data_IF_860954113930
#
_entry.id   IF_860954113930
#
_cell.length_a   1.000
_cell.length_b   1.000
_cell.length_c   1.000
_cell.angle_alpha   90.00
_cell.angle_beta   90.00
_cell.angle_gamma   90.00
#
_symmetry.space_group_name_H-M   'P 1'
#
loop_
_entity.id
_entity.type
_entity.pdbx_description
1 polymer ?
#
# COMPACT_ATOMS: atom_id res chain seq x y z
N UNK A 1 7.21 -34.11 -3.06
CA UNK A 1 7.66 -33.04 -2.17
C UNK A 1 9.27 -33.06 -2.74
N UNK A 2 10.16 -33.54 -3.22
CA UNK A 2 11.63 -32.81 -3.76
C UNK A 2 10.81 -31.76 -5.20
N UNK A 3 10.01 -31.74 -5.79
CA UNK A 3 9.50 -30.34 -6.40
C UNK A 3 9.28 -29.15 -5.43
N UNK A 4 8.78 -29.10 -4.76
CA UNK A 4 8.48 -28.13 -3.58
C UNK A 4 9.54 -27.68 -3.26
N UNK A 5 10.32 -28.15 -2.95
CA UNK A 5 11.99 -27.92 -2.05
C UNK A 5 12.36 -26.92 -2.92
N UNK A 6 12.70 -27.73 -4.19
CA UNK A 6 13.31 -27.41 -5.27
C UNK A 6 12.80 -25.71 -5.99
N UNK A 7 11.44 -25.99 -5.63
CA UNK A 7 10.86 -24.04 -5.76
C UNK A 7 11.07 -23.35 -5.19
N UNK A 8 11.31 -23.72 -4.02
CA UNK A 8 11.44 -22.66 -2.62
C UNK A 8 12.70 -22.12 -2.58
N UNK A 9 13.34 -22.77 -3.14
CA UNK A 9 14.94 -23.15 -2.84
C UNK A 9 15.38 -21.31 -4.32
N UNK A 10 14.93 -22.28 -5.47
CA UNK A 10 15.03 -21.15 -6.58
C UNK A 10 14.36 -19.41 -6.57
N UNK A 11 13.15 -20.25 -5.83
CA UNK A 11 12.23 -18.13 -5.40
C UNK A 11 13.50 -17.37 -4.03
N UNK A 12 13.89 -18.55 -3.50
CA UNK A 12 14.67 -17.85 -2.43
C UNK A 12 16.30 -17.41 -3.22
N UNK A 13 16.93 -17.73 -4.40
CA UNK A 13 17.58 -17.64 -5.16
C UNK A 13 17.72 -16.33 -5.93
N UNK A 14 16.48 -16.09 -6.82
CA UNK A 14 15.97 -15.03 -7.25
C UNK A 14 15.64 -13.83 -6.12
N UNK A 15 15.34 -14.01 -5.16
CA UNK A 15 14.80 -12.93 -4.25
C UNK A 15 16.49 -11.90 -3.54
N UNK A 16 17.46 -13.20 -3.82
CA UNK A 16 18.64 -12.63 -2.93
C UNK A 16 19.22 -11.90 -3.94
N UNK A 17 18.88 -12.05 -5.25
CA UNK A 17 19.70 -11.20 -6.30
C UNK A 17 19.05 -10.07 -6.45
N UNK A 18 17.94 -10.05 -6.37
CA UNK A 18 17.29 -8.50 -6.65
C UNK A 18 17.99 -7.34 -5.82
N UNK A 19 17.86 -7.77 -4.30
CA UNK A 19 18.35 -7.51 -2.87
C UNK A 19 19.23 -6.66 -3.58
N UNK A 20 20.11 -6.76 -4.17
CA UNK A 20 21.60 -6.56 -4.15
C UNK A 20 21.57 -5.09 -5.10
N UNK A 21 21.14 -4.76 -6.04
CA UNK A 21 20.79 -4.31 -7.62
C UNK A 21 20.31 -3.11 -7.16
N UNK A 22 19.45 -2.78 -6.34
CA UNK A 22 17.88 -2.05 -6.22
C UNK A 22 18.55 -0.40 -5.65
N UNK A 23 19.09 -1.41 -4.48
CA UNK A 23 19.37 0.23 -3.19
C UNK A 23 20.35 0.87 -3.45
N UNK A 24 21.20 0.42 -4.43
CA UNK A 24 22.38 1.41 -4.51
C UNK A 24 22.47 2.70 -5.34
N UNK A 25 21.45 2.30 -6.07
CA UNK A 25 20.75 3.59 -7.09
C UNK A 25 20.14 4.66 -6.49
N UNK A 26 19.12 4.35 -5.73
CA UNK A 26 18.18 4.99 -5.32
C UNK A 26 19.01 6.14 -3.70
N UNK A 27 19.85 5.30 -3.49
CA UNK A 27 20.88 5.91 -2.02
C UNK A 27 21.95 6.94 -2.73
N UNK A 28 22.36 6.60 -3.98
CA UNK A 28 22.98 7.86 -4.67
C UNK A 28 22.59 8.50 -4.99
N UNK A 29 21.06 8.85 -5.20
CA UNK A 29 20.86 10.10 -5.46
C UNK A 29 20.39 10.92 -4.53
N UNK A 30 20.86 10.83 -3.10
CA UNK A 30 20.51 11.35 -1.49
C UNK A 30 22.07 11.28 -1.04
N UNK A 31 23.61 10.84 -1.78
CA UNK A 31 24.60 11.08 -1.88
C UNK A 31 25.29 12.26 -1.31
N UNK A 32 25.96 12.33 -0.15
CA UNK A 32 26.40 13.45 0.44
C UNK A 32 24.83 14.77 1.34
N UNK A 33 24.19 14.50 0.95
CA UNK A 33 22.60 15.19 1.67
C UNK A 33 22.94 14.69 3.23
N UNK A 34 22.50 16.16 4.25
CA UNK A 34 22.51 15.42 5.42
C UNK A 34 20.95 15.04 6.09
N UNK A 35 20.38 14.36 6.86
CA UNK A 35 19.19 14.34 7.20
C UNK A 35 18.88 14.62 9.01
N UNK A 36 18.30 15.47 9.27
CA UNK A 36 18.47 15.78 10.63
C UNK A 36 17.18 15.48 11.29
N UNK A 37 17.42 14.25 11.69
CA UNK A 37 15.99 13.52 13.12
C UNK A 37 15.93 13.57 14.45
N UNK A 38 14.38 13.89 14.85
CA UNK A 38 14.34 13.67 15.77
C UNK A 38 15.12 12.58 16.87
N UNK A 39 15.73 12.40 17.98
CA UNK A 39 16.17 11.80 18.62
C UNK A 39 15.51 11.78 19.76
N UNK A 40 14.64 10.59 20.28
CA UNK A 40 14.38 10.65 22.13
C UNK A 40 13.06 11.48 21.87
N UNK A 41 12.84 12.11 21.00
CA UNK A 41 11.59 13.18 20.65
C UNK A 41 10.39 13.38 20.11
N UNK A 42 9.50 13.24 19.89
CA UNK A 42 8.20 12.92 19.03
C UNK A 42 8.49 13.57 17.61
N UNK A 43 9.68 14.86 17.48
CA UNK A 43 9.44 15.58 16.05
C UNK A 43 10.49 16.70 16.07
N UNK A 44 11.20 17.38 15.34
CA UNK A 44 11.92 18.47 15.19
C UNK A 44 10.97 20.00 15.68
N UNK A 45 11.62 20.92 16.77
CA UNK A 45 10.86 21.80 16.88
C UNK A 45 11.26 23.26 15.97
N UNK A 46 10.50 24.29 15.98
CA UNK A 46 10.68 25.31 15.10
C UNK A 46 12.02 25.63 15.62
N UNK A 47 12.76 25.56 16.10
CA UNK A 47 14.16 26.57 16.26
C UNK A 47 14.95 25.33 15.38
N UNK A 48 15.12 24.01 15.76
CA UNK A 48 15.80 23.07 14.95
C UNK A 48 15.74 23.17 13.33
N UNK A 49 14.46 24.19 12.95
CA UNK A 49 14.35 24.37 11.68
C UNK A 49 14.84 25.39 10.88
N UNK A 50 14.87 26.66 11.93
CA UNK A 50 15.66 27.83 11.68
C UNK A 50 17.08 27.57 11.97
N UNK A 51 17.69 26.79 12.45
CA UNK A 51 19.28 26.87 12.68
C UNK A 51 19.52 25.63 10.77
N UNK A 52 18.53 25.56 10.91
CA UNK A 52 19.30 24.22 9.13
C UNK A 52 17.99 25.41 7.80
N UNK A 53 18.27 26.57 8.07
CA UNK A 53 17.09 27.01 6.96
C UNK A 53 17.13 26.78 5.82
N UNK A 54 18.15 26.06 5.12
CA UNK A 54 17.77 25.35 3.52
C UNK A 54 17.28 24.04 3.67
N UNK A 55 16.71 23.71 2.22
CA UNK A 55 16.32 22.02 1.90
C UNK A 55 14.90 22.31 2.01
N UNK A 56 14.15 20.79 3.14
CA UNK A 56 12.66 20.62 2.94
C UNK A 56 12.84 20.30 4.79
N UNK A 57 11.82 21.05 4.74
CA UNK A 57 11.77 20.58 6.71
C UNK A 57 9.77 20.60 6.48
N UNK A 58 9.50 19.26 6.24
CA UNK A 58 7.88 19.11 6.08
C UNK A 58 7.06 19.19 7.64
N UNK A 59 6.02 19.90 7.35
CA UNK A 59 4.87 19.87 8.22
C UNK A 59 3.84 19.49 7.98
N UNK A 60 4.03 18.26 8.81
CA UNK A 60 2.25 16.97 8.55
C UNK A 60 1.57 17.68 9.57
N UNK A 61 0.48 17.40 8.59
CA UNK A 61 -0.69 17.85 9.73
C UNK A 61 -2.00 16.62 9.60
N UNK A 62 -3.13 17.25 9.98
CA UNK A 62 -4.39 16.67 9.63
C UNK A 62 -5.65 17.42 9.06
N UNK A 63 -6.13 17.35 7.97
CA UNK A 63 -7.20 17.90 7.90
C UNK A 63 -8.56 17.73 7.01
N UNK A 64 -9.09 18.31 6.99
CA UNK A 64 -11.01 17.76 6.70
C UNK A 64 -11.41 18.38 5.15
N UNK A 65 -11.05 17.70 4.47
CA UNK A 65 -11.54 18.11 3.05
C UNK A 65 -13.83 18.25 3.15
N UNK A 66 -14.03 19.15 3.00
CA UNK A 66 -15.36 19.12 2.57
C UNK A 66 -15.50 19.26 0.99
N UNK A 67 -16.36 18.31 0.17
CA UNK A 67 -16.78 18.53 -0.83
C UNK A 67 -18.48 18.14 -1.05
N UNK A 68 -18.53 18.50 -2.61
CA UNK A 68 -20.07 18.63 -2.25
C UNK A 68 -20.43 17.89 -2.64
N UNK A 69 -20.74 16.11 -2.80
CA UNK A 69 -21.16 14.79 -3.43
C UNK A 69 -22.29 15.66 -4.10
N UNK A 70 -22.02 15.08 -5.29
CA UNK A 70 -23.40 14.93 -6.25
C UNK A 70 -23.67 16.61 -7.18
N UNK A 71 -24.52 16.55 -7.65
CA UNK A 71 -25.20 17.75 -8.84
C UNK A 71 -26.00 18.33 -8.44
N UNK A 72 -26.78 17.74 -7.24
CA UNK A 72 -28.26 18.43 -6.43
C UNK A 72 -27.84 18.64 -5.06
N UNK A 73 -27.65 19.93 -4.70
CA UNK A 73 -27.18 20.49 -3.49
C UNK A 73 -28.28 20.16 -1.76
N UNK A 74 -28.42 18.96 -1.94
CA UNK A 74 -29.45 18.44 -1.02
C UNK A 74 -28.41 17.09 -0.60
N UNK A 75 -27.40 16.73 -0.87
CA UNK A 75 -27.12 15.80 -0.29
C UNK A 75 -26.00 16.34 0.69
N UNK A 76 -25.38 15.26 1.45
CA UNK A 76 -24.93 15.60 2.83
C UNK A 76 -23.15 15.49 2.49
N UNK A 77 -22.67 17.06 2.51
CA UNK A 77 -21.18 17.02 2.71
C UNK A 77 -20.25 15.91 3.04
N UNK A 78 -19.75 15.38 2.26
CA UNK A 78 -18.48 14.42 2.19
C UNK A 78 -17.08 15.26 3.04
N UNK A 79 -17.07 14.72 4.42
CA UNK A 79 -15.73 15.05 4.49
C UNK A 79 -14.62 14.01 4.49
N UNK A 80 -13.28 14.25 3.75
CA UNK A 80 -12.64 13.26 3.37
C UNK A 80 -11.40 13.70 4.45
N UNK A 81 -11.04 12.99 5.09
CA UNK A 81 -9.58 12.99 5.86
C UNK A 81 -8.05 13.03 4.69
N UNK A 82 -7.73 14.03 4.81
CA UNK A 82 -6.47 13.45 4.28
C UNK A 82 -5.00 14.74 4.79
N UNK A 83 -4.26 13.72 5.21
CA UNK A 83 -2.56 13.75 5.32
C UNK A 83 -2.28 15.12 4.02
N UNK A 84 -2.35 16.47 5.30
CA UNK A 84 -1.95 18.09 4.42
C UNK A 84 -0.14 18.00 4.82
N UNK A 85 0.65 18.50 4.04
CA UNK A 85 1.87 18.61 4.50
C UNK A 85 2.10 20.10 4.05
N UNK A 86 2.66 20.94 5.23
CA UNK A 86 3.04 21.96 4.89
C UNK A 86 4.18 22.29 4.61
N UNK A 87 5.09 22.94 3.28
CA UNK A 87 5.92 23.18 2.47
C UNK A 87 6.54 24.37 2.87
N UNK A 88 7.45 24.54 3.01
CA UNK A 88 9.00 25.75 2.98
C UNK A 88 9.33 25.74 1.33
N UNK A 89 9.15 25.16 0.46
CA UNK A 89 9.55 25.24 -1.13
C UNK A 89 8.79 26.13 -1.61
N UNK A 90 9.94 27.57 -2.08
CA UNK A 90 8.67 28.79 -2.22
C UNK A 90 8.05 28.41 -3.51
N UNK A 91 8.10 27.29 -4.80
CA UNK A 91 7.17 26.72 -5.59
C UNK A 91 5.71 26.75 -5.12
N UNK A 92 5.47 26.02 -3.52
CA UNK A 92 4.27 25.93 -3.15
C UNK A 92 4.00 26.90 -1.51
N UNK A 93 4.54 27.14 -1.35
CA UNK A 93 4.65 28.06 0.00
C UNK A 93 3.73 29.23 -0.08
N UNK A 94 2.77 29.21 -0.87
CA UNK A 94 1.71 30.08 -1.09
C UNK A 94 0.07 30.37 0.08
N UNK A 95 0.24 31.25 0.59
CA UNK A 95 -0.79 31.62 1.40
C UNK A 95 -2.15 31.43 0.39
N UNK A 96 -2.69 30.70 1.20
CA UNK A 96 -4.55 30.12 0.42
C UNK A 96 -4.46 29.09 -1.07
N UNK A 97 -3.17 29.50 -0.95
CA UNK A 97 -3.13 27.74 -1.79
C UNK A 97 -2.82 26.65 -1.80
N UNK A 98 -3.08 25.79 -2.48
CA UNK A 98 -3.31 24.42 -1.87
C UNK A 98 -2.48 23.55 -3.57
N UNK A 99 -1.75 22.65 -3.35
CA UNK A 99 -1.26 22.45 -4.34
C UNK A 99 -1.51 20.54 -4.43
N UNK A 100 -2.10 19.78 -5.39
CA UNK A 100 -2.29 18.31 -5.24
C UNK A 100 -1.65 17.47 -5.71
N UNK A 101 -2.05 16.24 -5.75
CA UNK A 101 -1.37 14.90 -6.18
C UNK A 101 -2.84 14.51 -7.38
N UNK A 102 -2.32 14.43 -8.67
CA UNK A 102 -3.49 13.65 -9.48
C UNK A 102 -4.56 12.97 -8.80
N UNK A 103 -3.71 11.71 -7.85
CA UNK A 103 -4.99 10.54 -7.27
C UNK A 103 -5.49 11.81 -6.51
N UNK A 104 -5.32 12.19 -5.38
CA UNK A 104 -6.10 13.11 -4.32
C UNK A 104 -7.18 14.11 -4.97
N UNK A 105 -6.53 14.77 -6.02
CA UNK A 105 -7.51 15.52 -6.64
C UNK A 105 -8.66 14.38 -7.58
N UNK A 106 -7.95 13.70 -8.61
CA UNK A 106 -9.37 12.73 -8.69
C UNK A 106 -10.04 12.49 -7.87
N UNK A 107 -10.19 11.51 -6.88
CA UNK A 107 -10.45 11.38 -5.58
C UNK A 107 -11.56 12.33 -5.24
N UNK A 108 -11.20 13.70 -5.00
CA UNK A 108 -12.04 14.73 -4.55
C UNK A 108 -12.85 15.54 -5.32
N UNK A 109 -12.78 14.99 -6.70
CA UNK A 109 -13.38 15.77 -8.06
C UNK A 109 -12.72 17.15 -7.70
N UNK A 110 -11.23 17.77 -7.52
CA UNK A 110 -10.90 18.87 -7.59
C UNK A 110 -10.05 19.31 -9.23
N UNK A 111 -9.97 20.48 -9.45
CA UNK A 111 -9.18 20.56 -10.65
C UNK A 111 -8.49 22.03 -9.76
N UNK A 112 -7.44 22.46 -11.16
CA UNK A 112 -6.51 23.50 -11.26
C UNK A 112 -7.58 24.47 -10.83
N UNK A 113 -7.32 25.70 -9.86
CA UNK A 113 -8.32 27.05 -10.14
C UNK A 113 -9.72 26.91 -9.07
N UNK A 114 -10.03 25.63 -8.56
CA UNK A 114 -11.09 25.35 -8.23
C UNK A 114 -10.55 26.11 -6.67
N UNK A 115 -11.49 26.53 -5.61
CA UNK A 115 -11.87 26.53 -4.36
C UNK A 115 -12.13 25.30 -3.25
N UNK A 116 -11.82 25.17 -2.35
CA UNK A 116 -11.99 23.92 -1.16
C UNK A 116 -12.01 24.14 -0.23
N UNK A 117 -12.81 24.00 0.65
CA UNK A 117 -13.11 24.60 2.48
C UNK A 117 -12.42 23.24 2.84
N UNK A 118 -10.89 23.73 3.57
CA UNK A 118 -10.04 22.27 4.52
C UNK A 118 -10.56 23.34 5.69
N UNK A 119 -11.01 22.29 6.47
CA UNK A 119 -10.94 22.51 7.79
C UNK A 119 -9.87 21.75 8.94
N UNK A 120 -9.03 22.31 9.09
CA UNK A 120 -8.00 21.98 10.27
C UNK A 120 -8.40 21.55 11.26
N UNK A 121 -7.29 21.53 12.02
CA UNK A 121 -6.92 20.36 13.66
C UNK A 121 -7.74 21.38 14.49
N UNK A 122 -7.00 22.58 14.44
CA UNK A 122 -8.53 23.81 15.26
C UNK A 122 -9.59 23.77 15.28
N UNK A 123 -10.09 23.02 14.13
CA UNK A 123 -11.94 23.21 13.42
C UNK A 123 -12.08 24.98 12.76
N UNK A 124 -10.97 24.86 12.44
CA UNK A 124 -11.05 26.44 12.01
C UNK A 124 -11.06 25.86 10.29
N UNK A 125 -12.27 26.83 9.52
CA UNK A 125 -12.02 26.34 8.06
C UNK A 125 -11.59 27.33 7.22
N UNK A 126 -10.51 27.12 6.31
CA UNK A 126 -10.11 27.78 5.28
C UNK A 126 -9.92 27.43 3.97
N UNK A 127 -10.89 28.36 3.23
CA UNK A 127 -10.90 28.51 1.59
C UNK A 127 -9.40 28.61 1.08
N UNK A 128 -9.11 27.32 0.48
CA UNK A 128 -8.01 27.53 -0.42
C UNK A 128 -7.99 27.09 -2.05
N UNK A 129 -7.53 27.86 -2.79
CA UNK A 129 -7.40 27.66 -3.94
C UNK A 129 -6.43 26.44 -4.49
N UNK A 130 -6.62 25.65 -5.22
CA UNK A 130 -6.26 24.69 -5.63
C UNK A 130 -5.20 25.32 -6.82
N UNK A 131 -4.03 25.84 -6.82
CA UNK A 131 -3.00 26.72 -7.90
C UNK A 131 -2.27 25.04 -9.24
N UNK A 132 -2.34 23.96 -8.18
CA UNK A 132 -1.96 23.19 -9.37
C UNK A 132 -1.97 21.80 -8.55
N UNK A 133 -2.58 20.95 -9.55
CA UNK A 133 -2.84 19.43 -9.93
C UNK A 133 -1.11 19.15 -10.63
N UNK A 134 -0.44 17.90 -9.78
CA UNK A 134 0.77 17.39 -10.39
C UNK A 134 0.46 16.00 -10.26
N UNK A 135 1.41 15.45 -11.18
CA UNK A 135 1.81 13.97 -10.75
C UNK A 135 1.92 13.51 -9.20
N UNK A 136 1.58 12.18 -8.93
CA UNK A 136 1.79 12.36 -7.44
C UNK A 136 3.45 12.00 -7.15
N UNK A 137 3.89 12.51 -6.14
CA UNK A 137 5.72 12.67 -6.61
C UNK A 137 5.11 12.29 -4.41
N UNK A 138 5.16 11.24 -3.94
CA UNK A 138 5.36 11.23 -2.83
C UNK A 138 6.43 12.39 -1.72
N UNK A 139 7.70 12.50 -2.52
CA UNK A 139 8.36 13.67 -1.80
C UNK A 139 7.81 15.33 -1.57
N UNK A 140 6.79 15.31 -2.22
CA UNK A 140 5.56 16.40 -2.21
C UNK A 140 4.75 15.99 -1.25
N UNK A 141 4.08 14.70 -1.25
CA UNK A 141 2.88 14.43 -0.74
C UNK A 141 1.41 14.80 -1.66
N UNK A 142 0.50 14.15 -0.94
CA UNK A 142 -0.49 14.32 -1.95
C UNK A 142 -1.58 15.79 -1.92
N UNK A 143 -1.17 15.87 -0.62
CA UNK A 143 -2.17 17.70 -0.60
C UNK A 143 -1.05 18.44 0.55
N UNK A 144 -0.49 19.61 -0.44
CA UNK A 144 0.38 20.48 0.32
C UNK A 144 0.05 22.20 -0.05
N UNK A 145 0.26 22.66 1.10
CA UNK A 145 0.04 24.16 1.37
C UNK A 145 0.96 24.79 2.13
N UNK A 146 0.88 26.29 2.52
CA UNK A 146 1.55 26.89 2.75
C UNK A 146 2.25 26.14 4.17
N UNK A 147 3.79 26.32 4.55
CA UNK A 147 4.03 25.94 6.32
C UNK A 147 3.43 26.93 7.14
N UNK A 148 3.20 28.30 7.13
CA UNK A 148 2.82 29.14 7.70
C UNK A 148 1.21 28.94 8.11
N UNK A 149 0.73 28.20 7.03
CA UNK A 149 -0.88 27.87 7.66
C UNK A 149 -1.00 26.60 8.29
N UNK A 150 -0.37 25.61 7.98
CA UNK A 150 -0.19 24.97 8.90
C UNK A 150 0.19 24.97 10.43
N UNK A 151 1.14 25.97 10.59
CA UNK A 151 1.46 26.25 11.91
C UNK A 151 0.90 27.09 12.71
N UNK A 152 -0.32 28.13 11.61
CA UNK A 152 -1.20 29.00 12.36
C UNK A 152 -2.49 28.02 13.07
N UNK A 153 -2.76 26.87 12.33
CA UNK A 153 -4.00 26.17 12.44
C UNK A 153 -3.95 24.23 13.52
N UNK A 154 -2.45 24.53 13.10
CA UNK A 154 -1.84 23.32 14.19
C UNK A 154 -0.69 23.22 14.86
N UNK A 155 -0.72 24.44 15.69
CA UNK A 155 0.76 25.03 17.13
C UNK A 155 1.41 23.25 17.36
N UNK A 156 0.64 22.80 17.73
CA UNK A 156 1.46 20.57 17.85
C UNK A 156 2.07 20.37 16.43
N UNK A 157 1.65 20.32 15.42
CA UNK A 157 2.67 19.97 14.27
C UNK A 157 4.02 19.91 14.44
N UNK A 158 4.58 19.06 14.73
CA UNK A 158 5.91 18.30 14.78
C UNK A 158 6.84 18.33 13.32
N UNK A 159 7.70 19.07 13.28
CA UNK A 159 8.70 18.70 11.58
C UNK A 159 9.28 17.05 12.05
N UNK A 160 8.88 16.66 11.07
CA UNK A 160 9.41 15.12 10.98
C UNK A 160 11.16 15.27 11.03
N UNK A 161 11.65 15.11 9.55
CA UNK A 161 12.77 15.16 9.08
C UNK A 161 12.98 16.44 8.73
N UNK A 162 14.33 16.85 8.64
CA UNK A 162 14.80 17.94 7.67
C UNK A 162 16.21 17.63 6.71
N UNK A 163 15.85 17.53 5.88
CA UNK A 163 16.73 17.17 4.34
C UNK A 163 17.48 18.76 4.13
N UNK A 164 18.84 18.21 4.82
CA UNK A 164 19.65 19.74 4.05
C UNK A 164 20.38 19.13 2.90
N UNK A 165 20.41 20.39 2.14
CA UNK A 165 21.28 19.52 0.27
C UNK A 165 22.77 19.53 0.90
N UNK A 166 23.81 18.73 0.15
CA UNK A 166 25.16 18.43 0.40
C UNK A 166 25.66 19.74 0.45
N UNK A 167 25.65 21.00 -0.55
CA UNK A 167 25.60 21.95 -0.59
C UNK A 167 25.53 23.27 0.82
N UNK A 168 24.86 22.40 1.73
CA UNK A 168 24.63 23.38 3.08
C UNK A 168 25.21 22.58 4.04
N UNK A 169 25.32 22.95 5.13
CA UNK A 169 25.90 22.43 6.08
C UNK A 169 24.51 21.86 7.32
N UNK A 170 24.41 20.99 7.56
CA UNK A 170 23.38 20.88 9.14
C UNK A 170 24.05 20.77 10.31
N UNK A 171 22.92 21.63 11.04
CA UNK A 171 23.07 21.75 12.29
C UNK A 171 22.43 21.14 13.21
N UNK A 172 23.33 20.46 14.67
CA UNK A 172 22.92 19.99 15.43
C UNK A 172 22.95 20.28 16.60
N UNK A 173 22.44 22.09 17.00
CA UNK A 173 22.71 22.56 17.81
C UNK A 173 21.63 22.58 19.41
N UNK A 174 20.33 21.64 18.66
CA UNK A 174 19.45 21.21 19.61
C UNK A 174 19.47 19.91 20.67
N UNK A 175 19.64 19.78 21.88
CA UNK A 175 19.10 18.60 22.49
C UNK A 175 18.42 17.47 21.61
N UNK A 176 17.78 16.47 21.74
CA UNK A 176 17.01 15.35 21.14
C UNK A 176 17.24 15.73 19.38
N UNK A 177 17.92 15.73 19.10
CA UNK A 177 18.78 16.00 17.58
C UNK A 177 19.39 14.96 17.13
N UNK A 178 19.57 14.26 16.32
CA UNK A 178 20.66 13.50 15.57
C UNK A 178 20.83 13.70 13.93
N UNK A 179 22.02 13.63 13.43
CA UNK A 179 22.54 13.83 12.28
C UNK A 179 22.92 12.83 11.58
N UNK A 180 22.24 12.14 10.21
CA UNK A 180 22.46 11.07 9.64
C UNK A 180 22.86 11.45 8.22
N UNK A 181 24.34 10.65 7.79
CA UNK A 181 24.01 10.84 5.86
C UNK A 181 22.97 10.60 5.64
N UNK A 182 22.58 10.51 4.75
CA UNK A 182 21.03 10.60 3.90
C UNK A 182 21.45 9.15 3.04
N UNK A 183 22.58 8.57 2.57
CA UNK A 183 22.58 7.81 1.77
C UNK A 183 22.83 6.50 2.96
N UNK A 184 23.65 6.86 3.94
CA UNK A 184 23.74 5.63 4.66
C UNK A 184 22.97 5.30 5.70
N UNK A 185 21.76 6.54 5.67
CA UNK A 185 20.32 6.36 6.22
C UNK A 185 19.47 5.20 5.28
N UNK A 186 19.77 5.79 4.87
CA UNK A 186 18.41 5.24 3.76
C UNK A 186 18.77 3.30 3.55
N UNK A 187 20.41 3.21 3.05
CA UNK A 187 21.05 2.21 3.37
C UNK A 187 20.83 1.30 4.79
N UNK A 188 20.61 1.72 5.55
CA UNK A 188 20.43 1.14 7.00
C UNK A 188 18.78 0.67 6.93
N UNK A 189 17.55 1.63 6.76
CA UNK A 189 16.62 1.34 6.66
C UNK A 189 16.13 0.33 5.52
N UNK A 190 16.95 0.32 4.28
CA UNK A 190 16.26 -0.66 3.17
C UNK A 190 17.10 -1.93 3.94
N UNK A 191 17.65 -2.41 5.08
CA UNK A 191 18.63 -3.49 5.36
C UNK A 191 17.31 -3.84 6.64
N UNK A 192 16.83 -3.01 7.41
CA UNK A 192 16.11 -3.36 8.41
C UNK A 192 15.11 -3.73 7.83
N UNK A 193 14.09 -3.21 6.64
CA UNK A 193 12.69 -3.68 5.98
C UNK A 193 13.33 -5.07 5.79
N UNK A 194 14.35 -5.43 4.64
CA UNK A 194 14.57 -6.64 3.63
C UNK A 194 14.67 -7.46 5.26
N UNK A 195 15.03 -7.79 6.21
CA UNK A 195 14.90 -8.03 7.11
C UNK A 195 14.26 -8.52 7.51
N UNK A 196 13.17 -7.30 7.90
CA UNK A 196 11.67 -7.80 8.11
C UNK A 196 10.62 -8.26 7.17
N UNK A 197 10.84 -8.12 6.30
CA UNK A 197 10.50 -8.96 4.55
C UNK A 197 10.75 -10.46 4.93
N UNK A 198 11.94 -10.49 4.50
CA UNK A 198 12.32 -12.19 4.95
C UNK A 198 12.45 -12.68 6.33
N UNK A 199 11.63 -12.18 7.14
CA UNK A 199 11.28 -12.92 8.52
C UNK A 199 9.28 -13.15 8.45
N UNK A 200 8.90 -12.25 7.55
CA UNK A 200 7.60 -12.99 7.18
C UNK A 200 7.23 -13.75 6.14
N UNK A 201 8.10 -13.65 5.49
CA UNK A 201 8.48 -14.66 4.37
C UNK A 201 8.50 -15.71 5.07
N UNK A 202 9.78 -16.52 5.83
CA UNK A 202 10.03 -17.31 6.19
C UNK A 202 8.77 -17.70 7.29
N UNK A 203 8.37 -17.03 7.93
CA UNK A 203 6.96 -17.64 8.85
C UNK A 203 6.05 -17.96 8.19
N UNK A 204 5.86 -17.26 6.78
CA UNK A 204 4.20 -17.38 5.50
C UNK A 204 4.92 -19.45 5.51
N UNK A 205 6.34 -19.19 4.70
CA UNK A 205 6.36 -20.49 4.41
C UNK A 205 6.60 -21.68 5.54
N UNK A 206 7.17 -21.48 6.58
CA UNK A 206 6.43 -22.65 8.32
C UNK A 206 5.33 -22.68 8.06
N UNK A 207 4.13 -21.76 8.11
CA UNK A 207 3.03 -22.39 8.37
C UNK A 207 2.50 -22.64 6.96
N UNK A 208 2.98 -22.45 5.45
CA UNK A 208 2.38 -23.59 4.75
C UNK A 208 2.75 -25.06 4.79
N UNK A 209 4.17 -25.17 5.20
CA UNK A 209 4.68 -26.44 5.30
C UNK A 209 3.79 -27.42 6.31
N UNK A 210 3.86 -26.69 7.62
CA UNK A 210 3.21 -27.16 8.56
C UNK A 210 1.66 -27.26 8.45
N UNK A 211 0.98 -26.73 8.24
CA UNK A 211 -0.43 -26.73 7.47
C UNK A 211 -0.46 -28.29 6.31
N UNK A 212 0.86 -28.48 5.26
CA UNK A 212 0.63 -29.10 4.70
C UNK A 212 1.06 -30.69 5.12
N UNK A 213 1.66 -30.26 6.40
CA UNK A 213 2.26 -32.07 7.11
C UNK A 213 1.01 -32.26 7.72
N UNK A 214 0.41 -31.62 8.52
CA UNK A 214 -0.89 -31.86 9.04
C UNK A 214 -1.89 -32.89 8.12
N UNK A 215 -2.39 -31.84 6.68
CA UNK A 215 -3.34 -32.41 5.82
C UNK A 215 -2.61 -33.92 5.30
N UNK A 216 -1.80 -33.90 5.11
CA UNK A 216 -0.86 -35.41 4.74
C UNK A 216 -1.23 -36.44 6.31
N UNK A 217 -0.97 -35.89 6.90
CA UNK A 217 -1.09 -37.03 8.20
C UNK A 217 -2.75 -37.68 8.81
N UNK A 218 -3.54 -36.19 8.15
CA UNK A 218 -5.26 -36.85 8.22
C UNK A 218 -5.34 -37.79 6.79
N UNK A 219 -5.06 -36.98 5.93
CA UNK A 219 -5.46 -38.26 4.24
C UNK A 219 -4.81 -39.81 4.41
N UNK A 220 -3.72 -39.76 5.54
CA UNK A 220 -3.00 -40.92 5.70
C UNK A 220 -3.73 -41.83 6.85
N UNK A 221 -4.51 -41.15 7.42
CA UNK A 221 -4.93 -41.82 8.62
C UNK A 221 -6.40 -42.34 8.42
N UNK A 222 -7.03 -41.79 7.29
CA UNK A 222 -8.45 -41.53 6.78
C UNK A 222 -7.72 -42.96 5.39
N UNK A 223 -6.97 -42.98 4.98
CA UNK A 223 -6.48 -44.60 3.68
C UNK A 223 -6.32 -45.79 4.42
N UNK A 224 -5.52 -45.36 5.60
CA UNK A 224 -5.65 -46.48 6.76
C UNK A 224 -6.74 -47.44 7.41
N UNK A 225 -7.83 -46.18 7.75
CA UNK A 225 -8.78 -46.80 9.09
C UNK A 225 -9.76 -47.18 7.39
N UNK A 226 -9.55 -46.92 5.97
CA UNK A 226 -11.02 -47.44 5.17
C UNK A 226 -10.17 -49.24 4.58
N UNK A 227 -9.15 -49.00 5.17
CA UNK A 227 -8.79 -50.98 4.55
C UNK A 227 -9.29 -51.90 5.39
N UNK A 228 -9.80 -51.04 6.79
CA UNK A 228 -10.59 -52.03 7.89
C UNK A 228 -11.87 -52.48 7.83
N UNK A 229 -12.39 -51.99 6.78
CA UNK A 229 -13.64 -52.02 6.40
C UNK A 229 -13.93 -53.00 5.22
N UNK A 230 -13.03 -53.89 4.85
CA UNK A 230 -13.20 -54.36 3.62
C UNK A 230 -13.72 -55.82 3.97
N UNK A 231 -14.75 -56.14 4.09
CA UNK A 231 -15.54 -57.52 4.20
C UNK A 231 -14.54 -58.63 3.35
N UNK A 232 -14.43 -59.98 4.01
CA UNK A 232 -13.29 -61.04 3.05
C UNK A 232 -14.68 -60.95 2.05
N UNK A 233 -13.89 -61.06 0.45
CA UNK A 233 -14.57 -61.27 -0.60
C UNK A 233 -14.67 -62.87 -0.61
N UNK A 234 -15.83 -63.56 -1.15
CA UNK A 234 -15.95 -64.62 -0.81
C UNK A 234 -15.09 -65.54 -2.20
N UNK A 235 -14.38 -66.51 -1.84
CA UNK A 235 -13.16 -67.25 -2.61
C UNK A 235 -14.36 -68.12 -3.55
N UNK A 236 -14.69 -67.26 -4.91
CA UNK A 236 -15.11 -68.43 -5.37
C UNK A 236 -13.70 -69.33 -6.36
N UNK A 237 -13.85 -70.43 -5.88
CA UNK A 237 -13.03 -71.26 -7.03
C UNK A 237 -13.64 -72.18 -7.94
N UNK A 238 -13.23 -72.29 -9.11
CA UNK A 238 -13.42 -72.56 -10.76
C UNK A 238 -13.66 -71.73 -11.59
N UNK A 239 -13.35 -71.76 -12.80
CA UNK A 239 -12.62 -73.28 -13.49
C UNK A 239 -12.25 -72.86 -14.80
N UNK A 240 -11.04 -73.50 -15.50
CA UNK A 240 -10.66 -73.78 -17.29
C UNK A 240 -12.19 -73.32 -18.29
N UNK A 241 -11.58 -72.34 -19.40
CA UNK A 241 -11.06 -73.05 -20.45
C UNK A 241 -10.94 -71.94 -21.40
N UNK A 242 -9.54 -71.92 -21.86
CA UNK A 242 -9.25 -72.12 -23.34
C UNK A 242 -9.89 -71.32 -24.52
N UNK A 243 -8.86 -70.80 -24.74
CA UNK A 243 -8.71 -70.78 -26.40
C UNK A 243 -9.55 -69.32 -27.40
N UNK A 244 -8.72 -68.98 -27.78
CA UNK A 244 -8.75 -68.76 -29.50
C UNK A 244 -9.48 -67.25 -30.31
N UNK A 245 -8.63 -66.83 -31.20
CA UNK A 245 -9.15 -66.69 -32.05
C UNK A 245 -9.19 -64.85 -32.17
N UNK A 246 -8.09 -64.29 -33.07
CA UNK A 246 -7.85 -63.06 -33.85
C UNK A 246 -9.52 -62.76 -34.46
N UNK A 247 -9.67 -61.61 -34.47
CA UNK A 247 -9.20 -60.88 -35.81
C UNK A 247 -9.90 -59.47 -35.36
N UNK A 248 -9.04 -58.33 -36.50
CA UNK A 248 -9.19 -56.84 -36.86
C UNK A 248 -10.78 -56.39 -36.77
N UNK A 249 -10.94 -55.39 -36.45
CA UNK A 249 -11.25 -54.58 -37.67
C UNK A 249 -11.78 -52.91 -36.87
N UNK A 250 -11.33 -51.71 -36.56
CA UNK A 250 -11.83 -50.59 -36.94
C UNK A 250 -12.53 -50.64 -38.15
N UNK A 251 -14.07 -49.69 -38.53
CA UNK A 251 -13.88 -48.09 -37.91
C UNK A 251 -15.60 -47.85 -37.40
N UNK A 252 -15.52 -46.29 -37.25
CA UNK A 252 -16.47 -45.29 -37.54
C UNK A 252 -18.13 -45.03 -37.34
N UNK A 253 -18.72 -44.13 -36.29
CA UNK A 253 -19.53 -42.75 -36.97
C UNK A 253 -20.27 -43.23 -36.34
N UNK A 254 -21.16 -42.21 -35.58
CA UNK A 254 -22.21 -41.47 -36.10
C UNK A 254 -23.44 -41.79 -34.72
N UNK A 255 -24.00 -40.43 -34.49
CA UNK A 255 -24.97 -40.18 -34.11
C UNK A 255 -25.37 -39.82 -32.56
N UNK A 256 -25.80 -38.32 -32.19
CA UNK A 256 -26.30 -37.29 -31.79
C UNK A 256 -28.10 -37.54 -32.16
N UNK A 257 -29.25 -37.37 -31.51
CA UNK A 257 -28.97 -36.14 -30.58
C UNK A 257 -30.26 -36.01 -29.33
N UNK A 258 -30.47 -35.24 -28.60
CA UNK A 258 -31.01 -34.68 -27.79
C UNK A 258 -33.09 -34.74 -27.59
N UNK A 259 -33.58 -34.69 -27.24
CA UNK A 259 -34.11 -33.63 -26.53
C UNK A 259 -34.58 -33.16 -24.91
N UNK A 260 -34.68 -31.76 -25.25
CA UNK A 260 -35.97 -31.49 -24.24
C UNK A 260 -36.10 -31.49 -22.49
N UNK A 261 -36.24 -30.49 -22.02
CA UNK A 261 -36.75 -30.38 -20.46
C UNK A 261 -37.03 -28.89 -20.02
N UNK A 262 -38.18 -28.26 -20.57
CA UNK A 262 -38.21 -27.08 -19.80
C UNK A 262 -39.94 -26.75 -18.74
N UNK A 263 -39.38 -26.24 -17.65
CA UNK A 263 -40.52 -25.43 -17.14
C UNK A 263 -39.60 -24.38 -16.24
N UNK A 264 -40.26 -23.33 -15.95
CA UNK A 264 -41.08 -22.55 -15.90
C UNK A 264 -41.74 -22.14 -14.75
N UNK A 265 -41.39 -20.67 -13.99
CA UNK A 265 -42.48 -20.07 -13.41
C UNK A 265 -41.96 -19.18 -12.23
N UNK A 266 -42.58 -18.39 -12.54
CA UNK A 266 -43.25 -16.88 -11.79
C UNK A 266 -42.39 -16.31 -10.38
N UNK A 267 -41.67 -15.30 -10.03
CA UNK A 267 -42.79 -13.83 -9.67
C UNK A 267 -43.39 -14.03 -8.53
N UNK A 268 -43.14 -13.43 -7.38
CA UNK A 268 -44.06 -12.26 -7.02
C UNK A 268 -43.37 -11.61 -5.79
N UNK A 269 -43.77 -10.06 -6.30
CA UNK A 269 -43.53 -8.71 -5.63
C UNK A 269 -43.84 -8.90 -3.74
N UNK A 270 -43.27 -8.49 -3.26
CA UNK A 270 -44.12 -7.97 -1.93
C UNK A 270 -43.71 -6.79 -1.47
N UNK A 271 -44.15 -5.85 -1.38
CA UNK A 271 -43.62 -4.41 -0.56
C UNK A 271 -43.56 -5.07 1.18
N UNK A 272 -42.44 -4.14 1.63
CA UNK A 272 -42.04 -4.11 3.14
C UNK A 272 -41.66 -2.50 3.20
N UNK A 273 -42.58 -1.39 3.92
CA UNK A 273 -41.93 -0.35 4.44
C UNK A 273 -41.45 -0.77 5.76
N UNK A 274 -40.38 -0.05 6.07
CA UNK A 274 -39.77 -0.02 7.50
C UNK A 274 -38.56 0.69 7.63
N UNK A 275 -38.76 1.97 8.36
CA UNK A 275 -37.74 2.69 9.84
C UNK A 275 -36.51 2.77 8.52
N UNK A 276 -36.09 4.29 8.35
CA UNK A 276 -34.34 4.33 7.91
C UNK A 276 -33.82 4.07 9.03
N UNK A 277 -32.21 4.03 8.84
CA UNK A 277 -31.31 4.44 10.05
C UNK A 277 -30.44 5.68 9.67
N UNK A 278 -30.15 6.23 10.49
CA UNK A 278 -29.35 7.17 11.18
C UNK A 278 -28.07 7.80 9.82
N UNK A 279 -28.19 8.85 9.92
CA UNK A 279 -26.82 8.98 8.94
C UNK A 279 -25.76 8.69 9.36
N UNK A 280 -25.03 7.34 9.13
CA UNK A 280 -23.80 6.82 9.19
C UNK A 280 -22.75 7.54 8.71
N UNK A 281 -21.89 8.27 9.47
CA UNK A 281 -20.47 9.04 8.98
C UNK A 281 -19.85 7.93 8.12
N UNK A 282 -19.78 7.64 6.73
CA UNK A 282 -18.61 6.72 6.49
C UNK A 282 -17.37 7.80 6.64
N UNK A 283 -16.63 7.89 7.22
CA UNK A 283 -15.41 8.30 7.38
C UNK A 283 -14.41 6.79 6.04
N UNK A 284 -14.80 7.50 4.83
CA UNK A 284 -13.60 7.05 3.80
C UNK A 284 -12.08 7.27 4.32
N UNK A 285 -11.75 6.16 5.19
CA UNK A 285 -10.13 6.34 5.51
C UNK A 285 -9.46 6.00 4.10
N UNK A 286 -8.84 6.85 3.52
CA UNK A 286 -8.27 6.81 2.28
C UNK A 286 -6.30 5.69 3.11
N UNK A 287 -6.16 4.84 2.37
CA UNK A 287 -5.01 3.98 3.04
C UNK A 287 -3.67 5.07 3.46
N UNK A 288 -3.45 4.93 4.68
CA UNK A 288 -1.99 5.82 5.01
C UNK A 288 -1.24 5.46 4.10
N UNK A 289 -0.62 6.40 3.42
CA UNK A 289 0.80 5.98 2.39
C UNK A 289 1.57 5.33 3.31
N UNK A 290 2.32 4.04 3.60
CA UNK A 290 3.09 3.61 4.44
C UNK A 290 4.39 3.92 3.45
N UNK A 291 4.52 4.32 2.53
CA UNK A 291 5.68 4.53 1.44
C UNK A 291 6.85 4.97 2.59
N UNK A 292 7.92 4.34 2.33
CA UNK A 292 9.13 4.76 2.67
C UNK A 292 9.89 5.78 2.76
N UNK A 293 10.21 6.50 3.37
CA UNK A 293 10.20 8.20 3.38
C UNK A 293 11.70 8.19 2.54
N UNK A 294 12.16 7.24 2.02
CA UNK A 294 13.27 7.67 0.72
C UNK A 294 13.04 7.59 -0.39
N UNK A 295 12.00 6.90 -0.49
CA UNK A 295 10.89 7.03 -1.92
C UNK A 295 10.29 7.80 -1.91
N UNK A 296 9.76 8.97 -0.79
CA UNK A 296 9.36 10.13 -1.23
C UNK A 296 10.50 10.80 -1.90
N UNK A 297 11.77 10.90 -1.10
CA UNK A 297 12.94 11.85 -2.00
C UNK A 297 13.13 12.05 -3.20
N UNK A 298 13.49 10.80 -3.70
CA UNK A 298 14.66 10.66 -4.81
C UNK A 298 14.21 10.96 -6.04
N UNK A 299 12.80 11.81 -6.26
CA UNK A 299 12.40 12.27 -7.71
C UNK A 299 11.79 13.83 -7.84
N UNK A 300 12.28 14.47 -6.71
CA UNK A 300 11.97 15.83 -6.83
C UNK A 300 13.29 17.03 -7.00
N UNK A 301 14.13 16.56 -7.37
CA UNK A 301 15.85 17.56 -6.92
C UNK A 301 16.05 17.35 -8.80
N UNK A 302 16.31 18.90 -9.39
CA UNK A 302 16.86 18.87 -10.75
C UNK A 302 18.37 17.90 -10.81
N UNK A 303 18.23 17.17 -11.98
CA UNK A 303 19.33 16.52 -12.26
C UNK A 303 20.66 17.38 -12.59
N UNK A 304 21.49 17.29 -11.82
CA UNK A 304 22.43 18.30 -12.27
C UNK A 304 23.03 17.85 -13.73
N UNK A 305 23.68 18.78 -14.80
CA UNK A 305 23.73 17.86 -15.65
C UNK A 305 25.65 17.92 -15.60
N UNK A 306 25.82 16.46 -15.43
CA UNK A 306 26.97 15.71 -15.49
C UNK A 306 28.00 16.63 -16.49
N UNK A 307 29.38 17.33 -16.00
CA UNK A 307 30.26 17.61 -16.86
C UNK A 307 31.73 16.60 -16.66
#
# INVERSE_FOLDING_TARGET
MIAAVGFAVLLSGMVSTMRVAYPAGEALKVAGQTIVTPDGTPGNTDEVVADNPVGKAALPTRAFVETKSGNNSEQPTASTVLDVLGSRDARWDKQGEAVLGEKTAGALGLKRGQEVPVRFADGATVTLRVSQVLPDDPARGDFVVARGLVRAHDPAALTDDIFVPGDARASAVAPGVALHDAAGYALADYTTDAKLTESLAMMLIVIAVGYSVIAVANSMAMAAHGRRHRPPAPVHFGRRDRSGRRHRRRPRCAGDPAPAGRHGGRSLRSHLVGRGPAPETRVSSLPRSSSPWWRRWSRGLPSHPSR
#
